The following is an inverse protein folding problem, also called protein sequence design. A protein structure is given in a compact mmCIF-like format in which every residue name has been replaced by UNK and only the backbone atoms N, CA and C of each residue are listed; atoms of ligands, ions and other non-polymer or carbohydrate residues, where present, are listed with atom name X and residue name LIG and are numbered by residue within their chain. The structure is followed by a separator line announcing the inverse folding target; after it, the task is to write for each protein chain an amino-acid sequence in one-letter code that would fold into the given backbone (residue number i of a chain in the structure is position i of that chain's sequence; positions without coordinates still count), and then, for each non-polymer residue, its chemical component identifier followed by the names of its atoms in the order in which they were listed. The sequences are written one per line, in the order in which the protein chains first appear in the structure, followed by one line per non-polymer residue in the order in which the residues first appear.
data_IF_808207763007
#
_entry.id   IF_808207763007
#
_cell.length_a   1.000
_cell.length_b   1.000
_cell.length_c   1.000
_cell.angle_alpha   90.00
_cell.angle_beta   90.00
_cell.angle_gamma   90.00
#
_symmetry.space_group_name_H-M   'P 1'
#
loop_
_entity.id
_entity.type
_entity.pdbx_description
1 polymer ?
#
# COMPACT_ATOMS: atom_id res chain seq x y z
N UNK A 1 -0.32 -20.59 10.02
CA UNK A 1 0.44 -19.59 8.89
C UNK A 1 -0.90 -19.45 7.96
N UNK A 2 -1.77 -18.07 7.97
CA UNK A 2 -2.89 -17.51 8.28
C UNK A 2 -2.71 -17.94 6.20
N UNK A 3 -4.08 -18.19 5.69
CA UNK A 3 -4.73 -18.39 4.43
C UNK A 3 -4.28 -17.63 3.36
N UNK A 4 -4.11 -16.07 3.54
CA UNK A 4 -3.71 -15.49 2.96
C UNK A 4 -1.71 -15.34 1.92
N UNK A 5 -1.07 -15.54 3.58
CA UNK A 5 0.15 -16.18 3.99
C UNK A 5 0.36 -17.64 2.69
N UNK A 6 -0.70 -18.23 2.85
CA UNK A 6 -0.41 -19.63 1.91
C UNK A 6 -0.44 -19.18 0.61
N UNK A 7 -1.37 -18.35 -0.05
CA UNK A 7 -1.60 -18.33 -1.00
C UNK A 7 -0.36 -17.57 -1.82
N UNK A 8 -0.41 -16.08 -0.48
CA UNK A 8 1.56 -15.82 -1.47
C UNK A 8 2.08 -16.60 -1.39
N UNK A 9 2.42 -17.89 -0.47
CA UNK A 9 3.65 -18.48 -0.89
C UNK A 9 3.81 -19.35 -2.13
N UNK A 10 2.24 -20.05 -2.39
CA UNK A 10 1.97 -21.06 -3.63
C UNK A 10 2.02 -19.77 -4.80
N UNK A 11 1.80 -18.70 -4.52
CA UNK A 11 1.71 -17.71 -5.86
C UNK A 11 3.58 -17.62 -6.03
N UNK A 12 4.25 -16.82 -5.13
CA UNK A 12 5.91 -16.94 -5.18
C UNK A 12 6.48 -18.42 -5.53
N UNK A 13 6.00 -19.76 -5.56
CA UNK A 13 6.73 -20.67 -5.55
C UNK A 13 6.30 -21.15 -7.16
N UNK A 14 5.21 -20.55 -7.55
CA UNK A 14 4.85 -20.81 -8.99
C UNK A 14 5.52 -19.73 -10.27
N UNK A 15 5.36 -18.50 -9.57
CA UNK A 15 5.86 -17.26 -10.74
C UNK A 15 6.83 -17.58 -10.59
N UNK A 16 7.55 -16.75 -11.83
CA UNK A 16 8.69 -15.90 -12.42
C UNK A 16 9.07 -14.20 -11.14
N UNK A 17 7.85 -14.15 -10.65
CA UNK A 17 8.34 -12.48 -9.92
C UNK A 17 9.18 -13.23 -8.65
N UNK A 18 9.81 -12.56 -8.16
CA UNK A 18 10.64 -12.21 -7.12
C UNK A 18 10.65 -11.55 -6.61
N UNK A 19 10.03 -11.44 -4.91
CA UNK A 19 9.85 -10.79 -3.84
C UNK A 19 11.48 -9.81 -3.63
N UNK A 20 11.34 -8.81 -2.72
CA UNK A 20 11.95 -8.69 -2.18
C UNK A 20 11.92 -7.17 -1.51
N UNK A 21 12.69 -7.29 -0.32
CA UNK A 21 11.54 -6.91 0.62
C UNK A 21 12.72 -6.27 1.88
N UNK A 22 12.56 -4.87 2.15
CA UNK A 22 13.78 -4.33 3.39
C UNK A 22 12.89 -4.89 4.87
N UNK A 23 13.55 -5.07 5.78
CA UNK A 23 12.87 -4.66 7.16
C UNK A 23 11.38 -3.41 7.11
N UNK A 24 10.39 -4.12 7.39
CA UNK A 24 9.52 -2.99 7.86
C UNK A 24 9.29 -2.38 8.91
N UNK A 25 9.19 -0.81 9.42
CA UNK A 25 8.80 -0.62 10.44
C UNK A 25 7.51 -0.76 11.39
N UNK A 26 7.13 -0.90 12.60
CA UNK A 26 5.81 -1.07 13.10
C UNK A 26 4.39 -0.35 12.94
N UNK A 27 5.57 1.24 12.46
CA UNK A 27 4.28 1.96 12.04
C UNK A 27 5.19 2.42 10.56
N UNK A 28 4.41 2.16 9.36
CA UNK A 28 5.09 2.97 8.31
C UNK A 28 3.70 3.29 7.42
N UNK A 29 4.42 4.25 5.99
CA UNK A 29 3.60 5.05 5.18
C UNK A 29 3.98 4.19 3.78
N UNK A 30 3.65 3.05 2.93
CA UNK A 30 4.16 2.72 2.05
C UNK A 30 3.94 3.36 0.94
N UNK A 31 4.49 3.78 0.04
CA UNK A 31 4.43 4.75 -1.42
C UNK A 31 4.44 3.40 -2.89
N UNK A 32 3.50 3.26 -3.29
CA UNK A 32 4.19 2.61 -4.38
C UNK A 32 3.85 3.48 -5.90
N UNK A 33 5.56 3.11 -6.33
CA UNK A 33 6.04 3.89 -7.35
C UNK A 33 6.95 3.31 -7.99
N UNK A 34 6.71 3.25 -9.83
CA UNK A 34 5.93 3.36 -10.34
C UNK A 34 4.23 3.07 -10.24
N UNK A 35 2.92 3.39 -10.41
CA UNK A 35 2.12 3.17 -10.23
C UNK A 35 1.07 3.45 -11.83
N UNK A 36 1.62 2.08 -12.62
CA UNK A 36 1.29 1.86 -13.90
C UNK A 36 0.10 1.25 -13.78
N UNK A 37 -0.59 0.01 -13.08
CA UNK A 37 -1.44 -0.53 -13.31
C UNK A 37 -2.22 -1.04 -12.01
N UNK A 38 -3.27 -1.78 -12.10
CA UNK A 38 -4.42 -2.42 -10.95
C UNK A 38 -3.22 -3.25 -10.44
N UNK A 39 -3.30 -4.04 -10.90
CA UNK A 39 -1.72 -5.25 -10.56
C UNK A 39 -0.57 -4.72 -9.94
N UNK A 40 -0.49 -3.81 -9.70
CA UNK A 40 0.67 -3.01 -8.62
C UNK A 40 0.12 -3.21 -7.06
N UNK A 41 -1.34 -3.14 -7.26
CA UNK A 41 -1.67 -3.10 -5.65
C UNK A 41 -1.94 -4.47 -5.56
N UNK A 42 -1.75 -5.74 -6.23
CA UNK A 42 -2.31 -7.16 -6.27
C UNK A 42 -0.67 -7.48 -5.38
N UNK A 43 0.58 -6.88 -6.55
CA UNK A 43 1.64 -7.61 -5.96
C UNK A 43 2.24 -7.03 -4.61
N UNK A 44 1.87 -5.59 -4.28
CA UNK A 44 1.73 -5.23 -2.84
C UNK A 44 0.77 -5.81 -2.04
N UNK A 45 -0.25 -6.24 -2.46
CA UNK A 45 -0.43 -7.10 -1.32
C UNK A 45 0.07 -8.64 -1.19
N UNK A 46 0.23 -9.24 -2.24
CA UNK A 46 0.93 -10.61 -2.25
C UNK A 46 2.29 -10.41 -1.00
N UNK A 47 3.15 -8.98 -1.27
CA UNK A 47 4.01 -8.87 -0.65
C UNK A 47 4.01 -8.75 1.01
N UNK A 48 2.60 -7.99 1.12
CA UNK A 48 2.24 -7.59 2.55
C UNK A 48 1.77 -8.90 3.09
N UNK A 49 1.54 -9.97 2.74
CA UNK A 49 0.71 -11.25 2.70
C UNK A 49 1.95 -12.03 3.33
N UNK A 50 2.23 -12.48 2.47
CA UNK A 50 4.22 -12.97 2.94
C UNK A 50 4.65 -13.00 3.75
N UNK A 51 4.57 -11.88 4.24
CA UNK A 51 5.74 -10.72 4.96
C UNK A 51 4.41 -11.12 6.53
N UNK A 52 3.26 -11.45 6.31
CA UNK A 52 2.51 -11.31 7.67
C UNK A 52 1.56 -10.40 8.11
N UNK A 53 1.63 -8.91 7.29
CA UNK A 53 1.97 -7.87 7.45
C UNK A 53 0.95 -7.13 7.50
N UNK A 54 -0.17 -6.88 8.42
CA UNK A 54 -1.61 -5.93 8.41
C UNK A 54 -1.08 -4.78 7.58
N UNK A 55 -1.85 -4.70 7.07
CA UNK A 55 -1.90 -3.28 6.10
C UNK A 55 -3.77 -2.49 5.43
N UNK A 56 -3.34 -1.41 4.88
CA UNK A 56 -4.66 -0.59 4.69
C UNK A 56 -4.24 0.43 3.29
N UNK A 57 -5.09 -0.02 2.55
CA UNK A 57 -4.91 0.63 0.98
C UNK A 57 -5.95 1.87 1.39
N UNK A 58 -5.14 2.70 0.92
CA UNK A 58 -5.91 4.04 0.62
C UNK A 58 -5.93 4.64 -0.93
N UNK A 59 -7.55 3.63 -1.22
CA UNK A 59 -8.20 3.84 -2.39
C UNK A 59 -8.95 4.85 -2.56
N UNK A 60 -9.65 5.23 -3.71
CA UNK A 60 -10.54 5.79 -4.29
C UNK A 60 -11.82 5.42 -4.07
N UNK A 61 -12.78 6.14 -3.18
CA UNK A 61 -14.16 5.72 -2.81
C UNK A 61 -15.11 4.90 -4.08
N UNK A 62 -14.75 5.61 -4.57
CA UNK A 62 -15.68 5.20 -6.32
C UNK A 62 -14.95 3.93 -6.61
N UNK A 63 -13.67 3.32 -6.48
CA UNK A 63 -13.53 2.19 -6.86
C UNK A 63 -13.43 0.90 -5.57
N UNK A 64 -14.11 1.80 -4.57
CA UNK A 64 -14.34 0.83 -3.48
C UNK A 64 -16.33 0.49 -3.61
N UNK A 65 -16.75 1.21 -3.99
CA UNK A 65 -17.99 1.33 -4.73
C UNK A 65 -18.21 0.20 -5.88
N UNK A 66 -17.39 0.01 -6.49
CA UNK A 66 -17.65 -0.73 -8.13
C UNK A 66 -17.79 -2.42 -6.89
N UNK A 67 -18.59 -3.08 -7.61
CA UNK A 67 -19.26 -4.51 -6.62
C UNK A 67 -17.91 -5.61 -6.53
N UNK A 68 -17.21 -5.70 -8.49
CA UNK A 68 -16.33 -6.75 -7.70
C UNK A 68 -15.06 -6.42 -7.44
N UNK A 69 -14.64 -5.03 -8.12
CA UNK A 69 -13.31 -4.30 -7.51
C UNK A 69 -13.38 -4.19 -5.49
N UNK A 70 -14.38 -3.32 -5.20
CA UNK A 70 -14.70 -3.44 -4.00
C UNK A 70 -14.85 -4.32 -3.27
N UNK A 71 -15.56 -5.54 -3.72
CA UNK A 71 -15.48 -6.97 -3.06
C UNK A 71 -13.74 -7.19 -2.84
N UNK A 72 -12.91 -7.25 -3.62
CA UNK A 72 -11.55 -7.32 -3.79
C UNK A 72 -10.94 -6.64 -2.82
N UNK A 73 -10.92 -5.43 -3.37
CA UNK A 73 -10.56 -4.38 -2.22
C UNK A 73 -10.58 -4.83 -0.95
N UNK A 74 -11.91 -5.36 -0.59
CA UNK A 74 -11.79 -5.57 1.03
C UNK A 74 -11.38 -6.72 1.55
N UNK A 75 -11.55 -8.01 0.55
CA UNK A 75 -11.16 -9.16 0.88
C UNK A 75 -9.87 -8.97 0.77
N UNK A 76 -8.80 -8.00 0.26
CA UNK A 76 -7.02 -8.21 0.22
C UNK A 76 -7.04 -7.08 1.54
N UNK A 77 -7.72 -6.84 2.44
CA UNK A 77 -7.32 -6.18 3.47
C UNK A 77 -7.84 -4.16 3.24
N UNK A 78 -7.89 -3.47 1.94
CA UNK A 78 -8.44 -2.52 1.83
C UNK A 78 -9.32 -1.79 2.32
N UNK A 79 -9.04 -0.53 3.19
CA UNK A 79 -10.00 -0.33 3.98
C UNK A 79 -10.10 1.40 3.26
N UNK A 80 -11.30 1.65 2.33
CA UNK A 80 -11.39 2.68 1.76
C UNK A 80 -11.60 3.68 2.33
N UNK A 81 -10.96 5.17 2.24
CA UNK A 81 -11.33 6.79 3.14
C UNK A 81 -11.50 7.56 1.71
N UNK A 82 -12.95 8.38 2.41
CA UNK A 82 -13.34 9.54 1.43
C UNK A 82 -12.23 10.30 1.60
N UNK A 83 -11.37 10.98 -0.32
CA UNK A 83 -11.12 11.64 0.12
C UNK A 83 -11.91 13.09 -0.16
N UNK A 84 -12.80 13.39 0.23
CA UNK A 84 -13.72 14.47 -0.23
C UNK A 84 -13.32 16.07 0.47
N UNK A 85 -12.51 15.52 1.89
CA UNK A 85 -11.90 16.73 2.39
C UNK A 85 -10.31 16.45 2.67
N UNK A 86 -9.41 16.81 1.78
CA UNK A 86 -8.10 16.31 1.88
C UNK A 86 -7.41 16.37 3.25
N UNK A 87 -7.79 17.82 4.10
CA UNK A 87 -6.98 17.96 5.21
C UNK A 87 -7.77 16.90 6.48
N UNK A 88 -9.25 16.79 6.74
CA UNK A 88 -9.64 15.91 7.30
C UNK A 88 -9.16 14.21 7.31
N UNK A 89 -8.64 14.47 6.27
CA UNK A 89 -8.24 12.59 5.97
C UNK A 89 -7.23 12.36 5.97
N UNK A 90 -5.90 13.46 6.61
CA UNK A 90 -4.73 13.75 7.00
C UNK A 90 -4.66 13.71 8.41
N UNK A 91 -5.64 14.36 8.95
CA UNK A 91 -5.61 14.07 10.47
C UNK A 91 -6.03 12.74 11.21
N UNK A 92 -7.26 12.33 10.32
CA UNK A 92 -7.86 11.15 10.24
C UNK A 92 -6.97 10.02 10.70
N UNK A 93 -6.11 9.70 9.07
CA UNK A 93 -4.85 8.91 9.32
C UNK A 93 -3.84 9.14 9.95
N UNK A 94 -3.57 9.99 10.64
CA UNK A 94 -2.44 10.34 11.44
C UNK A 94 -2.74 10.23 13.26
N UNK A 95 -3.91 10.08 13.47
CA UNK A 95 -4.71 10.15 14.87
C UNK A 95 -4.93 8.33 14.68
N UNK A 96 -4.86 7.33 13.49
CA UNK A 96 -5.51 6.05 13.27
C UNK A 96 -3.43 5.18 13.75
N UNK A 97 -2.58 6.05 13.02
CA UNK A 97 -1.18 6.11 13.41
C UNK A 97 -0.77 5.95 15.11
N UNK A 98 -1.26 7.17 15.35
CA UNK A 98 -0.96 7.36 17.07
C UNK A 98 -1.91 6.04 17.66
N UNK A 99 -2.98 6.22 17.51
CA UNK A 99 -3.49 4.87 18.63
C UNK A 99 -3.58 3.68 18.53
N UNK A 100 -2.46 3.12 16.96
CA UNK A 100 -2.39 1.81 16.78
C UNK A 100 -0.73 1.55 17.29
N UNK A 101 -0.56 0.30 18.01
CA UNK A 101 1.00 -0.18 18.20
C UNK A 101 1.55 -0.45 16.75
N UNK A 102 1.01 -1.34 15.92
CA UNK A 102 1.33 -1.40 14.64
C UNK A 102 0.27 -1.03 13.38
N UNK A 103 0.96 -0.16 12.58
CA UNK A 103 -0.22 0.31 11.63
C UNK A 103 0.88 0.55 10.00
N UNK A 104 0.06 -0.17 8.87
CA UNK A 104 0.68 -0.03 7.60
C UNK A 104 -0.31 0.42 6.65
N UNK A 105 -0.16 1.75 6.30
CA UNK A 105 -0.82 2.13 4.98
C UNK A 105 -0.14 2.37 3.94
N UNK A 106 -0.63 1.67 2.80
CA UNK A 106 -0.03 1.03 1.92
C UNK A 106 -1.10 2.74 0.53
N UNK A 107 -0.17 3.42 -0.32
CA UNK A 107 -1.10 4.29 -0.80
C UNK A 107 -0.11 4.30 -2.15
N UNK A 108 -0.74 5.24 -3.60
CA UNK A 108 0.32 5.65 -4.37
C UNK A 108 0.56 7.24 -4.75
N UNK A 109 1.57 8.05 -4.71
CA UNK A 109 1.70 9.28 -4.12
C UNK A 109 1.03 9.95 -5.12
N UNK A 110 1.01 9.75 -6.41
CA UNK A 110 -0.04 10.23 -7.74
C UNK A 110 -1.02 9.85 -7.60
N UNK A 111 -2.00 8.95 -7.52
CA UNK A 111 -3.53 8.69 -6.96
C UNK A 111 -4.30 8.49 -8.23
N UNK A 112 -3.22 8.16 -9.43
CA UNK A 112 -3.95 7.98 -10.28
C UNK A 112 -2.96 7.14 -10.89
N UNK A 113 -3.14 5.88 -12.08
CA UNK A 113 -2.07 5.42 -12.89
C UNK A 113 -1.98 6.82 -14.23
N UNK A 114 -2.45 7.78 -14.92
CA UNK A 114 -2.54 8.19 -15.75
C UNK A 114 -0.75 9.04 -15.74
N UNK A 115 -0.10 9.42 -16.60
CA UNK A 115 1.37 9.95 -16.25
C UNK A 115 0.37 11.38 -15.69
N UNK A 116 1.47 11.97 -14.80
CA UNK A 116 1.64 13.19 -13.96
C UNK A 116 2.92 13.07 -14.04
N UNK A 117 3.28 14.43 -13.94
CA UNK A 117 4.61 15.21 -13.88
C UNK A 117 4.71 15.24 -12.28
N UNK A 118 3.93 15.37 -11.59
CA UNK A 118 4.67 15.93 -10.07
C UNK A 118 3.35 14.56 -9.16
N UNK A 119 3.81 14.10 -7.53
CA UNK A 119 3.14 13.72 -7.25
C UNK A 119 2.42 14.54 -5.84
N UNK A 120 1.79 13.57 -5.78
CA UNK A 120 0.60 14.70 -4.47
C UNK A 120 1.21 14.67 -3.00
N UNK A 121 1.42 15.50 -1.85
CA UNK A 121 1.66 16.00 -0.59
C UNK A 121 1.31 14.94 0.20
N UNK A 122 0.12 14.44 0.01
CA UNK A 122 -1.31 13.22 1.39
C UNK A 122 0.02 12.70 1.54
N UNK A 123 0.31 11.72 1.44
CA UNK A 123 1.37 10.74 2.00
C UNK A 123 2.47 11.66 2.76
N UNK A 124 2.88 12.51 2.67
CA UNK A 124 4.00 13.21 3.24
C UNK A 124 3.71 13.87 4.15
N UNK A 125 2.41 14.23 4.27
CA UNK A 125 1.30 14.97 4.99
C UNK A 125 1.46 13.95 6.41
N UNK A 126 0.89 12.90 6.07
CA UNK A 126 0.57 11.58 7.13
C UNK A 126 1.43 11.30 7.60
N UNK A 127 2.63 11.19 6.84
CA UNK A 127 4.14 10.49 7.61
C UNK A 127 4.48 11.68 8.53
N UNK A 128 4.46 13.09 8.38
CA UNK A 128 5.06 13.80 9.00
C UNK A 128 4.04 13.56 10.23
N UNK A 129 2.86 14.19 10.31
CA UNK A 129 1.79 14.44 11.05
C UNK A 129 1.45 13.14 12.18
N UNK A 130 1.93 12.09 11.42
CA UNK A 130 2.20 10.76 12.49
C UNK A 130 3.20 10.60 13.40
N UNK A 131 4.41 11.02 13.05
CA UNK A 131 5.79 10.70 13.20
C UNK A 131 6.26 9.38 13.02
N UNK A 132 6.02 9.27 11.56
CA UNK A 132 5.99 7.70 11.17
C UNK A 132 7.15 7.63 9.69
N UNK A 133 7.65 6.93 9.79
CA UNK A 133 8.65 6.70 8.00
C UNK A 133 7.78 6.54 6.82
N UNK A 134 8.70 6.58 5.58
CA UNK A 134 7.69 6.65 4.42
C UNK A 134 8.67 5.20 3.65
N UNK A 135 8.01 3.77 3.46
CA UNK A 135 8.36 3.23 2.80
C UNK A 135 8.43 3.10 1.05
N UNK A 136 9.35 2.49 0.41
CA UNK A 136 9.22 2.89 -1.08
C UNK A 136 8.69 1.47 -1.31
N UNK A 137 7.68 1.59 -2.03
CA UNK A 137 7.31 0.20 -2.05
C UNK A 137 7.29 0.37 -4.08
N UNK A 138 7.61 -0.81 -4.82
CA UNK A 138 8.07 -1.10 -6.44
C UNK A 138 7.71 -2.19 -6.95
N UNK A 139 6.99 -1.90 -8.19
CA UNK A 139 6.95 -3.38 -9.12
C UNK A 139 7.81 -3.12 -10.39
N UNK A 140 8.68 -3.71 -10.88
CA UNK A 140 9.33 -3.63 -11.48
C UNK A 140 8.84 -4.80 -13.14
N UNK A 141 8.72 -4.95 -13.62
CA UNK A 141 8.06 -5.89 -14.74
C UNK A 141 9.77 -5.96 -16.15
N UNK A 142 10.46 -4.89 -15.93
CA UNK A 142 11.63 -5.66 -16.24
C UNK A 142 12.75 -6.58 -16.11
N UNK A 143 12.25 -6.17 -14.62
CA UNK A 143 13.28 -7.78 -14.03
C UNK A 143 12.85 -8.49 -13.01
N UNK A 144 10.68 -8.45 -13.16
CA UNK A 144 10.41 -8.83 -12.35
C UNK A 144 10.32 -9.66 -10.97
N UNK A 145 10.84 -8.45 -10.42
CA UNK A 145 10.48 -8.22 -9.00
C UNK A 145 9.72 -6.97 -8.75
N UNK A 146 9.12 -7.02 -7.36
CA UNK A 146 8.55 -6.27 -6.68
C UNK A 146 8.83 -6.57 -4.59
N UNK A 147 8.12 -5.34 -3.97
CA UNK A 147 7.87 -5.40 -2.95
C UNK A 147 8.34 -4.03 -2.49
N UNK A 148 9.35 -3.69 -1.52
CA UNK A 148 9.70 -2.40 -1.04
C UNK A 148 11.15 -2.67 -1.08
N UNK A 149 12.09 -0.97 -0.89
CA UNK A 149 13.33 -1.20 -0.55
C UNK A 149 13.31 -0.16 0.48
N UNK A 150 13.99 0.75 0.72
CA UNK A 150 14.63 1.45 1.65
C UNK A 150 13.54 2.34 2.24
N UNK A 151 14.05 2.67 3.72
CA UNK A 151 12.68 3.44 4.71
C UNK A 151 13.68 4.94 4.46
N UNK A 152 12.64 5.96 4.70
CA UNK A 152 13.04 7.41 4.98
C UNK A 152 12.26 7.92 5.89
N UNK A 153 12.71 8.55 6.82
CA UNK A 153 12.32 9.58 8.12
C UNK A 153 11.61 11.03 7.57
#
# INVERSE_FOLDING_TARGET
MGLKSAVATAYLAVSRWKLVCEPLPPKVVIIGAPHTSNWDGVFMAISLWKAGRPFQFLVKDSLAKAPVLGAFIRAIGGVSVQRGQANGLVDQVAERFRASQSFTLCMTPKGTRSPREYWKSGFYRIALEAGVPIQLGFVDASTRTFGWGPTYE
#
